data_IF_459477262892
#
_entry.id   IF_459477262892
#
_cell.length_a   1.000
_cell.length_b   1.000
_cell.length_c   1.000
_cell.angle_alpha   90.00
_cell.angle_beta   90.00
_cell.angle_gamma   90.00
#
_symmetry.space_group_name_H-M   'P 1'
#
loop_
_entity.id
_entity.type
_entity.pdbx_description
1 polymer ?
#
# COMPACT_ATOMS: atom_id res chain seq x y z
N UNK A 1 -4.22 10.79 20.25
CA UNK A 1 -5.23 10.48 19.33
C UNK A 1 -5.83 10.79 18.26
N UNK A 2 -5.73 12.45 18.24
CA UNK A 2 -6.09 12.49 16.50
C UNK A 2 -5.48 11.96 15.50
N UNK A 3 -3.93 12.52 15.60
CA UNK A 3 -3.03 11.91 14.95
C UNK A 3 -3.03 10.33 14.71
N UNK A 4 -3.31 9.50 15.59
CA UNK A 4 -3.26 8.04 15.55
C UNK A 4 -4.44 7.52 14.63
N UNK A 5 -5.27 8.19 14.99
CA UNK A 5 -6.91 7.85 13.99
C UNK A 5 -6.72 7.95 12.72
N UNK A 6 -5.90 9.31 12.52
CA UNK A 6 -6.29 9.29 10.99
C UNK A 6 -4.52 8.85 10.52
N UNK A 7 -3.99 8.47 10.80
CA UNK A 7 -3.11 7.73 10.45
C UNK A 7 -3.37 6.12 10.05
N UNK A 8 -4.57 5.62 11.28
CA UNK A 8 -5.12 4.79 10.94
C UNK A 8 -5.81 4.14 9.88
N UNK A 9 -6.63 5.97 9.67
CA UNK A 9 -7.92 5.53 8.48
C UNK A 9 -6.72 5.83 7.04
N UNK A 10 -5.71 6.77 7.00
CA UNK A 10 -5.24 6.52 5.93
C UNK A 10 -4.67 5.43 5.68
N UNK A 11 -4.40 4.63 6.22
CA UNK A 11 -3.87 3.12 6.56
C UNK A 11 -4.81 2.23 5.42
N UNK A 12 -6.10 2.13 5.89
CA UNK A 12 -7.10 1.47 5.99
C UNK A 12 -7.83 1.70 4.31
N UNK A 13 -7.65 3.04 3.73
CA UNK A 13 -8.15 3.97 2.82
C UNK A 13 -6.87 3.45 1.86
N UNK A 14 -6.11 3.22 1.77
CA UNK A 14 -4.60 2.97 0.88
C UNK A 14 -4.60 0.94 1.20
N UNK A 15 -5.17 0.47 1.89
CA UNK A 15 -5.13 -1.26 1.74
C UNK A 15 -6.59 -1.04 1.03
N UNK A 16 -7.56 -0.51 0.89
CA UNK A 16 -8.89 -0.56 -0.22
C UNK A 16 -8.75 -0.72 -1.20
N UNK A 17 -7.63 0.27 -1.68
CA UNK A 17 -7.02 0.79 -3.09
C UNK A 17 -6.09 -0.32 -3.63
N UNK A 18 -5.22 -0.86 -2.67
CA UNK A 18 -4.44 -1.78 -2.90
C UNK A 18 -5.03 -3.19 -3.34
N UNK A 19 -6.06 -3.63 -2.51
CA UNK A 19 -6.91 -4.63 -2.53
C UNK A 19 -7.75 -4.98 -4.23
N UNK A 20 -8.42 -3.43 -4.27
CA UNK A 20 -8.97 -2.81 -5.82
C UNK A 20 -8.00 -3.40 -6.90
N UNK A 21 -6.90 -3.15 -6.73
CA UNK A 21 -5.82 -2.94 -7.52
C UNK A 21 -4.90 -4.73 -7.81
N UNK A 22 -5.46 -5.70 -6.50
CA UNK A 22 -4.64 -6.86 -6.55
C UNK A 22 -6.43 -7.25 -7.16
N UNK A 23 -7.30 -7.16 -7.55
CA UNK A 23 -8.30 -8.30 -7.72
C UNK A 23 -7.80 -8.27 -9.83
N UNK A 24 -7.63 -6.62 -10.31
CA UNK A 24 -7.51 -6.89 -11.65
C UNK A 24 -6.05 -7.21 -11.71
N UNK A 25 -4.73 -6.95 -11.05
CA UNK A 25 -4.08 -8.28 -11.16
C UNK A 25 -4.37 -9.77 -11.19
N UNK A 26 -5.14 -10.03 -10.50
CA UNK A 26 -5.57 -11.57 -10.65
C UNK A 26 -5.76 -11.89 -11.52
N UNK A 27 -6.77 -10.90 -12.21
CA UNK A 27 -7.49 -11.60 -13.79
C UNK A 27 -7.07 -10.97 -14.84
N UNK A 28 -5.84 -10.49 -14.52
CA UNK A 28 -4.17 -10.57 -15.39
C UNK A 28 -3.41 -11.35 -15.14
N UNK A 29 -3.56 -12.24 -14.00
CA UNK A 29 -2.45 -13.24 -14.14
C UNK A 29 -3.21 -15.00 -14.57
N UNK A 30 -5.06 -15.00 -14.30
CA UNK A 30 -5.30 -15.80 -14.80
C UNK A 30 -5.28 -16.50 -16.16
N UNK A 31 -4.76 -15.96 -17.40
CA UNK A 31 -4.95 -16.28 -18.54
C UNK A 31 -3.24 -16.79 -18.92
N UNK A 32 -2.34 -16.52 -17.86
CA UNK A 32 -0.75 -17.07 -17.99
C UNK A 32 -0.99 -18.49 -17.84
N UNK A 33 -1.02 -19.19 -18.64
CA UNK A 33 -0.75 -20.59 -18.26
C UNK A 33 0.40 -21.15 -17.14
N UNK A 34 1.13 -20.97 -17.36
CA UNK A 34 2.71 -21.19 -16.79
C UNK A 34 3.11 -20.07 -16.19
N UNK A 35 3.47 -19.56 -15.08
CA UNK A 35 4.37 -18.57 -14.64
C UNK A 35 4.76 -19.47 -13.03
N UNK A 36 6.02 -19.30 -13.04
CA UNK A 36 7.12 -19.12 -11.63
C UNK A 36 6.20 -18.52 -10.36
N UNK A 37 5.94 -19.34 -9.50
CA UNK A 37 5.32 -18.95 -8.08
C UNK A 37 5.91 -17.66 -7.75
N UNK A 38 6.97 -17.89 -7.90
CA UNK A 38 8.05 -16.10 -7.43
C UNK A 38 7.02 -14.99 -8.46
N UNK A 39 8.04 -15.23 -9.31
CA UNK A 39 7.55 -14.47 -10.48
C UNK A 39 6.17 -14.05 -10.67
N UNK A 40 4.67 -15.05 -10.07
CA UNK A 40 3.44 -14.79 -10.00
C UNK A 40 3.43 -13.69 -8.67
N UNK A 41 3.59 -13.71 -7.87
CA UNK A 41 4.04 -12.66 -6.73
C UNK A 41 4.76 -11.37 -6.93
N UNK A 42 5.55 -11.32 -7.72
CA UNK A 42 6.24 -9.89 -8.06
C UNK A 42 5.08 -9.52 -9.26
N UNK A 43 4.83 -10.20 -10.16
CA UNK A 43 4.03 -8.96 -11.35
C UNK A 43 2.08 -9.40 -11.06
N UNK A 44 2.04 -9.41 -9.62
CA UNK A 44 0.32 -9.60 -8.88
C UNK A 44 0.41 -8.30 -7.87
N UNK A 45 1.88 -8.05 -7.29
CA UNK A 45 1.88 -6.89 -7.03
C UNK A 45 2.77 -5.56 -7.61
N UNK A 46 3.21 -5.20 -8.63
CA UNK A 46 3.00 -4.64 -9.69
C UNK A 46 1.87 -3.90 -10.36
N UNK A 47 1.52 -5.24 -11.44
CA UNK A 47 -0.26 -4.83 -11.72
C UNK A 47 -0.99 -4.43 -10.50
N UNK A 48 -0.79 -4.80 -9.26
CA UNK A 48 -2.12 -4.09 -8.40
C UNK A 48 -1.78 -2.46 -8.21
N UNK A 49 -0.69 -1.90 -8.74
CA UNK A 49 -0.55 -0.61 -8.46
C UNK A 49 -0.73 -0.31 -10.20
N UNK A 50 -0.28 -0.69 -11.66
CA UNK A 50 0.07 -0.18 -12.50
C UNK A 50 -1.68 -0.52 -13.06
N UNK A 51 -2.87 -1.42 -12.69
CA UNK A 51 -3.72 -1.31 -13.39
C UNK A 51 -4.72 -0.24 -12.76
N UNK A 52 -4.18 -0.27 -11.49
CA UNK A 52 -5.52 1.30 -11.20
C UNK A 52 -5.89 1.90 -11.87
N UNK A 53 -6.82 3.12 -11.03
CA UNK A 53 -7.37 4.24 -12.57
C UNK A 53 -6.67 5.18 -12.22
N UNK A 54 -6.14 6.25 -12.96
CA UNK A 54 -5.29 7.35 -12.91
C UNK A 54 -5.82 8.13 -11.77
N UNK A 55 -6.86 8.21 -11.03
CA UNK A 55 -7.47 8.66 -9.94
C UNK A 55 -7.11 7.90 -8.74
N UNK A 56 -7.16 6.63 -8.95
CA UNK A 56 -6.79 5.88 -7.74
C UNK A 56 -5.42 5.20 -7.57
N UNK A 57 -4.80 5.58 -8.53
CA UNK A 57 -2.96 5.35 -8.33
C UNK A 57 -2.80 6.63 -8.05
N UNK A 58 -2.94 7.81 -8.22
CA UNK A 58 -2.63 8.96 -7.57
C UNK A 58 -3.41 9.17 -5.95
N UNK A 59 -4.62 8.76 -5.41
CA UNK A 59 -5.10 8.51 -4.42
C UNK A 59 -4.14 7.85 -3.36
N UNK A 60 -4.01 6.49 -3.91
CA UNK A 60 -2.97 5.78 -3.01
C UNK A 60 -1.45 6.31 -2.97
N UNK A 61 -1.08 6.80 -4.26
CA UNK A 61 0.20 7.76 -3.91
C UNK A 61 0.28 8.40 -2.90
N UNK A 62 -0.78 9.53 -2.79
CA UNK A 62 -1.03 10.22 -2.18
C UNK A 62 -0.63 10.19 -0.71
N UNK A 63 -1.89 9.14 -0.15
CA UNK A 63 -1.87 8.91 1.04
C UNK A 63 -0.59 7.85 1.51
N UNK A 64 -0.21 6.85 0.57
CA UNK A 64 1.14 6.34 0.87
C UNK A 64 2.43 7.18 1.43
N UNK A 65 2.67 8.62 0.58
CA UNK A 65 3.26 9.74 0.83
C UNK A 65 2.87 10.33 2.45
N UNK A 66 1.76 10.45 2.30
CA UNK A 66 1.58 11.08 3.85
C UNK A 66 1.18 9.97 4.73
N UNK A 67 1.35 8.89 4.44
CA UNK A 67 1.48 8.19 6.39
C UNK A 67 2.96 7.92 6.35
N UNK A 68 3.81 7.86 5.05
CA UNK A 68 5.55 7.54 5.01
C UNK A 68 6.05 9.17 5.70
N UNK A 69 5.72 10.14 5.10
CA UNK A 69 5.94 11.36 6.10
C UNK A 69 5.87 11.14 7.68
N UNK A 70 4.32 11.49 7.84
CA UNK A 70 4.54 10.84 9.13
C UNK A 70 4.86 10.18 10.14
N UNK A 71 5.06 8.98 9.95
CA UNK A 71 5.85 8.07 10.17
C UNK A 71 7.25 8.71 10.81
N UNK A 72 7.95 8.89 9.51
CA UNK A 72 8.93 9.63 9.24
C UNK A 72 9.20 10.60 10.50
N UNK A 73 8.40 11.63 10.32
CA UNK A 73 8.07 12.75 11.62
C UNK A 73 7.85 12.10 12.87
N UNK A 74 7.38 11.39 13.29
CA UNK A 74 6.81 10.38 14.57
C UNK A 74 8.34 10.28 14.99
N UNK A 75 8.88 9.17 13.75
CA UNK A 75 10.46 8.37 14.20
C UNK A 75 11.10 9.83 14.70
N UNK A 76 10.98 10.50 13.85
CA UNK A 76 12.13 12.33 13.87
C UNK A 76 11.89 12.87 15.38
N UNK A 77 10.29 12.76 15.88
CA UNK A 77 10.32 13.28 17.25
C UNK A 77 10.43 12.50 18.17
N UNK A 78 10.75 11.42 18.06
CA UNK A 78 10.71 9.84 19.24
C UNK A 78 12.17 9.59 19.24
N UNK A 79 13.39 10.78 18.77
CA UNK A 79 14.94 10.27 18.95
C UNK A 79 15.36 8.83 18.75
N UNK A 80 14.89 8.34 17.50
CA UNK A 80 15.33 7.12 16.68
C UNK A 80 14.62 5.93 17.50
N UNK A 81 13.84 5.36 18.49
CA UNK A 81 13.64 4.68 19.18
C UNK A 81 12.37 3.95 18.82
N UNK A 82 12.42 2.88 18.40
CA UNK A 82 10.73 1.96 17.93
C UNK A 82 10.20 2.22 19.48
N UNK A 83 8.86 2.89 19.30
CA UNK A 83 8.08 2.50 20.23
C UNK A 83 7.90 1.40 21.33
N UNK A 84 8.07 0.96 22.17
CA UNK A 84 7.62 -0.27 22.94
C UNK A 84 6.32 -0.08 22.63
N UNK A 85 5.89 -1.09 21.95
CA UNK A 85 4.50 -1.44 21.50
C UNK A 85 4.54 -2.97 22.88
N UNK A 86 3.72 -2.55 23.76
CA UNK A 86 3.92 -3.61 25.11
C UNK A 86 2.14 -4.41 24.31
#
# INVERSE_FOLDING_TARGET
EKEVKEIAENFTKRDKLYLKGLEFAKESLRDVCEIDPKLYVIFRNMLGLVRLSEKDYKDYWEISRNLTDALRDAYRRGEGKNPKVY
#
